data_IF_692947707515
#
_entry.id   IF_692947707515
#
_cell.length_a   1.000
_cell.length_b   1.000
_cell.length_c   1.000
_cell.angle_alpha   90.00
_cell.angle_beta   90.00
_cell.angle_gamma   90.00
#
_symmetry.space_group_name_H-M   'P 1'
#
loop_
_entity.id
_entity.type
_entity.pdbx_description
1 polymer ?
#
# COMPACT_ATOMS: atom_id res chain seq x y z
N UNK A 1 5.13 24.88 -9.23
CA UNK A 1 5.71 25.52 -7.86
C UNK A 1 4.92 25.56 -6.98
N UNK A 2 5.87 25.10 -5.51
CA UNK A 2 5.14 25.20 -4.05
C UNK A 2 5.05 26.15 -3.53
N UNK A 3 3.98 27.18 -3.16
CA UNK A 3 3.85 28.28 -2.84
C UNK A 3 3.14 28.47 -1.30
N UNK A 4 4.49 29.20 -0.24
CA UNK A 4 3.61 29.76 0.79
C UNK A 4 3.48 28.15 1.49
N UNK A 5 2.29 27.22 2.21
CA UNK A 5 2.08 26.55 3.44
C UNK A 5 2.32 25.06 2.45
N UNK A 6 2.20 24.84 1.36
CA UNK A 6 2.58 24.17 0.78
C UNK A 6 4.50 23.83 0.66
N UNK A 7 4.84 24.87 0.60
CA UNK A 7 6.61 24.77 0.58
C UNK A 7 6.78 24.14 2.14
N UNK A 8 6.51 25.00 3.24
CA UNK A 8 6.23 24.69 4.50
C UNK A 8 6.17 23.02 4.86
N UNK A 9 5.06 22.75 3.97
CA UNK A 9 5.03 21.33 4.69
C UNK A 9 5.96 20.33 3.44
N UNK A 10 6.39 20.37 2.47
CA UNK A 10 7.38 20.11 1.65
C UNK A 10 8.96 19.96 2.20
N UNK A 11 9.33 21.00 2.49
CA UNK A 11 10.52 21.15 3.41
C UNK A 11 9.86 20.77 5.12
N UNK A 12 9.42 20.18 5.22
CA UNK A 12 9.43 19.97 6.74
C UNK A 12 10.45 18.81 7.28
N UNK A 13 10.12 18.42 6.90
CA UNK A 13 11.39 17.28 7.60
C UNK A 13 13.04 17.45 7.42
N UNK A 14 13.36 18.10 6.28
CA UNK A 14 14.55 18.36 6.07
C UNK A 14 15.18 20.01 7.19
N UNK A 15 14.03 20.36 7.43
CA UNK A 15 13.70 21.65 8.40
C UNK A 15 13.58 21.38 9.94
N UNK A 16 13.61 20.12 10.31
CA UNK A 16 13.10 19.39 11.20
C UNK A 16 12.10 20.09 11.98
N UNK A 17 11.41 20.83 11.17
CA UNK A 17 9.82 20.56 11.65
C UNK A 17 9.00 19.53 11.71
N UNK A 18 7.87 19.88 12.65
CA UNK A 18 7.18 18.87 12.95
C UNK A 18 5.32 19.54 12.14
N UNK A 19 5.14 18.47 11.13
CA UNK A 19 3.58 18.98 10.93
C UNK A 19 2.79 18.84 12.16
N UNK A 20 1.64 19.20 12.62
CA UNK A 20 0.78 19.13 13.84
C UNK A 20 -0.94 19.34 12.95
N UNK A 21 -1.43 18.57 12.88
CA UNK A 21 -2.73 18.44 12.15
C UNK A 21 -3.93 18.02 13.21
N UNK A 22 -4.63 18.98 12.55
CA UNK A 22 -6.18 19.13 13.49
C UNK A 22 -7.56 19.05 12.74
N UNK A 23 -8.27 18.06 12.87
CA UNK A 23 -9.41 17.75 12.05
C UNK A 23 -10.17 18.91 12.78
N UNK A 24 -10.79 19.60 12.12
CA UNK A 24 -11.64 21.12 12.35
C UNK A 24 -13.29 20.53 12.25
N UNK A 25 -14.01 20.86 13.20
CA UNK A 25 -15.64 21.00 12.66
C UNK A 25 -16.05 21.67 13.53
N UNK A 26 -16.26 23.22 13.01
CA UNK A 26 -16.96 24.26 13.70
C UNK A 26 -18.12 24.19 14.82
N UNK A 27 -18.19 24.39 15.91
CA UNK A 27 -16.87 25.28 16.52
C UNK A 27 -15.44 25.05 16.74
N UNK A 28 -15.23 23.55 16.87
CA UNK A 28 -14.30 22.42 17.55
C UNK A 28 -12.83 22.55 16.47
N UNK A 29 -12.21 22.43 17.03
CA UNK A 29 -10.76 21.68 16.24
C UNK A 29 -9.99 20.64 17.09
N UNK A 30 -10.16 19.50 16.54
CA UNK A 30 -9.67 18.20 17.48
C UNK A 30 -8.19 17.75 17.29
N UNK A 31 -6.72 18.00 17.87
CA UNK A 31 -5.55 18.38 17.55
C UNK A 31 -5.81 16.46 17.98
N UNK A 32 -5.27 15.78 16.22
CA UNK A 32 -4.88 14.72 16.07
C UNK A 32 -3.45 14.36 16.32
N UNK A 33 -2.80 15.24 16.32
CA UNK A 33 -0.96 14.51 16.62
C UNK A 33 -0.26 15.43 15.93
N UNK A 34 0.72 15.11 15.88
CA UNK A 34 2.28 15.30 14.93
C UNK A 34 2.49 14.41 14.13
N UNK A 35 3.25 14.50 12.90
CA UNK A 35 3.46 14.19 11.78
C UNK A 35 4.74 14.86 11.04
N UNK A 36 5.26 13.59 10.27
CA UNK A 36 6.60 14.13 9.61
C UNK A 36 6.18 13.82 8.08
N UNK A 37 6.75 14.33 7.13
CA UNK A 37 6.18 13.98 5.40
C UNK A 37 6.95 12.52 5.30
N UNK A 38 6.31 11.38 4.34
CA UNK A 38 6.93 10.63 4.13
C UNK A 38 7.75 10.38 2.79
N UNK A 39 7.91 9.46 2.30
CA UNK A 39 8.95 9.03 0.99
C UNK A 39 7.49 8.18 -0.32
N UNK A 40 7.09 8.87 -0.75
CA UNK A 40 7.99 9.80 -1.54
C UNK A 40 6.73 11.39 -0.60
N UNK A 41 7.63 12.40 -0.63
CA UNK A 41 6.84 12.93 0.37
C UNK A 41 5.45 13.98 -0.04
N UNK A 42 5.21 14.42 -1.33
CA UNK A 42 4.12 14.09 -1.97
C UNK A 42 3.90 13.73 -3.18
N UNK A 43 2.36 13.60 -4.16
CA UNK A 43 2.58 13.96 -5.49
C UNK A 43 0.99 14.59 -6.10
N UNK A 44 1.03 14.43 -7.01
CA UNK A 44 0.32 15.51 -8.04
C UNK A 44 -0.82 14.75 -9.08
N UNK A 45 -2.12 14.83 -8.10
CA UNK A 45 -3.48 14.42 -9.00
C UNK A 45 -3.95 15.32 -9.37
N UNK A 46 -4.88 14.94 -10.70
CA UNK A 46 -6.09 15.37 -11.25
C UNK A 46 -6.92 15.29 -11.09
N UNK A 47 -7.73 16.26 -10.11
CA UNK A 47 -9.21 15.73 -9.28
C UNK A 47 -10.29 16.80 -9.96
N UNK A 48 -11.46 16.32 -10.10
CA UNK A 48 -12.55 17.15 -10.61
C UNK A 48 -12.77 18.33 -9.33
N UNK A 49 -12.65 19.69 -9.82
CA UNK A 49 -13.05 20.65 -9.40
C UNK A 49 -14.53 20.99 -8.47
N UNK A 50 -14.46 21.44 -8.00
CA UNK A 50 -16.36 22.21 -7.25
C UNK A 50 -16.89 22.45 -8.49
N UNK A 51 -16.18 22.97 -9.88
CA UNK A 51 -16.82 23.45 -10.63
C UNK A 51 -17.00 22.65 -11.81
N UNK A 52 -16.76 21.64 -11.44
CA UNK A 52 -16.47 20.56 -12.72
C UNK A 52 -15.53 20.41 -13.93
N UNK A 53 -14.29 21.52 -13.49
CA UNK A 53 -13.48 21.43 -14.17
C UNK A 53 -12.54 20.99 -13.44
N UNK A 54 -11.28 20.04 -14.18
CA UNK A 54 -10.18 19.44 -13.55
C UNK A 54 -9.21 20.63 -13.06
N UNK A 55 -8.92 20.19 -11.73
CA UNK A 55 -7.94 20.46 -11.02
C UNK A 55 -6.45 19.91 -10.53
N UNK A 56 -5.49 20.70 -10.43
CA UNK A 56 -4.24 19.68 -10.47
C UNK A 56 -4.21 20.11 -8.38
N UNK A 57 -4.01 19.13 -7.99
CA UNK A 57 -4.24 18.72 -6.26
C UNK A 57 -2.74 17.62 -6.15
N UNK A 58 -2.34 18.62 -5.10
CA UNK A 58 -0.91 17.90 -4.12
C UNK A 58 -1.43 17.32 -3.29
N UNK A 59 -0.74 16.21 -3.28
CA UNK A 59 -1.04 15.35 -2.28
C UNK A 59 -0.03 15.12 -1.45
N UNK A 60 -0.07 15.34 0.14
CA UNK A 60 1.27 15.18 0.94
C UNK A 60 0.90 13.91 1.50
N UNK A 61 2.06 13.12 1.44
CA UNK A 61 2.40 11.63 2.37
C UNK A 61 2.58 12.41 3.86
N UNK A 62 1.97 12.14 5.05
CA UNK A 62 1.93 11.79 6.07
C UNK A 62 1.99 11.06 6.99
N UNK A 63 3.31 11.12 7.40
CA UNK A 63 3.67 9.41 8.46
C UNK A 63 3.18 10.39 10.29
N UNK A 64 3.09 9.42 10.95
CA UNK A 64 2.76 9.87 12.44
C UNK A 64 3.77 10.03 12.90
N UNK A 65 4.43 10.72 13.63
CA UNK A 65 5.14 10.63 14.61
C UNK A 65 5.06 10.38 16.40
N UNK A 66 3.41 11.50 16.67
CA UNK A 66 2.88 10.78 17.58
C UNK A 66 1.59 11.61 17.63
N UNK A 67 0.67 10.56 16.95
CA UNK A 67 -0.63 10.93 16.66
C UNK A 67 -1.69 9.78 16.48
N UNK A 68 -2.89 9.74 16.79
CA UNK A 68 -4.22 9.08 16.39
C UNK A 68 -5.12 9.04 15.27
N UNK A 69 -4.28 8.78 14.25
CA UNK A 69 -5.27 8.33 13.00
C UNK A 69 -6.25 8.17 12.78
N UNK A 70 -6.99 7.57 14.05
CA UNK A 70 -8.40 6.89 14.21
C UNK A 70 -9.30 9.09 13.89
N UNK A 71 -8.92 9.77 14.69
CA UNK A 71 -9.48 10.76 14.80
C UNK A 71 -9.19 11.82 13.47
N UNK A 72 -9.05 11.14 12.38
CA UNK A 72 -8.98 11.86 10.91
C UNK A 72 -10.28 11.51 10.37
N UNK A 73 -10.75 10.30 10.82
CA UNK A 73 -11.68 9.78 10.16
C UNK A 73 -13.13 10.72 10.19
N UNK A 74 -13.93 11.61 9.87
CA UNK A 74 -15.13 12.07 9.74
C UNK A 74 -16.02 11.68 11.27
N UNK A 75 -16.19 9.65 10.96
CA UNK A 75 -16.90 9.19 12.02
C UNK A 75 -16.16 8.22 12.21
N UNK A 76 -14.71 8.29 13.09
CA UNK A 76 -13.97 6.96 13.76
C UNK A 76 -14.98 5.67 13.84
N UNK A 77 -15.95 5.59 14.48
CA UNK A 77 -16.37 4.87 15.40
C UNK A 77 -17.27 4.39 13.96
N UNK A 78 -17.74 4.78 12.91
CA UNK A 78 -18.16 3.79 11.81
C UNK A 78 -17.03 2.93 10.57
N UNK A 79 -16.52 3.06 10.71
CA UNK A 79 -15.24 2.77 10.20
C UNK A 79 -14.73 1.21 10.32
N UNK A 80 -14.92 1.02 11.63
CA UNK A 80 -15.23 -0.70 12.31
C UNK A 80 -16.59 -1.12 12.16
N UNK A 81 -17.59 -0.67 11.44
CA UNK A 81 -18.68 -1.34 11.05
C UNK A 81 -18.73 -1.57 10.09
N UNK A 82 -18.01 -1.05 8.90
CA UNK A 82 -17.62 -1.04 7.26
C UNK A 82 -16.70 -2.63 7.26
N UNK A 83 -17.67 -3.24 6.07
CA UNK A 83 -17.11 -4.64 6.26
C UNK A 83 -15.98 -4.65 4.97
N UNK A 84 -15.55 -5.95 4.57
CA UNK A 84 -13.94 -5.44 3.64
C UNK A 84 -14.84 -5.89 2.31
N UNK A 85 -13.91 -4.73 1.16
CA UNK A 85 -14.58 -4.37 0.35
C UNK A 85 -13.43 -5.11 -0.65
N UNK A 86 -14.58 -5.59 -1.47
CA UNK A 86 -13.87 -6.23 -2.81
C UNK A 86 -14.57 -5.39 -4.13
N UNK A 87 -13.23 -5.66 -5.30
CA UNK A 87 -13.48 -4.92 -5.98
C UNK A 87 -12.88 -5.47 -7.67
N UNK A 88 -13.16 -5.16 -8.57
CA UNK A 88 -12.43 -5.50 -9.73
C UNK A 88 -10.80 -4.84 -9.87
N UNK A 89 -9.67 -6.18 -9.67
CA UNK A 89 -8.55 -5.96 -9.69
C UNK A 89 -7.85 -5.55 -11.07
N UNK A 90 -7.28 -4.01 -11.21
CA UNK A 90 -6.62 -3.84 -12.01
C UNK A 90 -5.02 -4.03 -12.04
N UNK A 91 -4.40 -4.94 -13.13
CA UNK A 91 -2.74 -4.26 -13.10
C UNK A 91 -2.46 -3.32 -13.07
N UNK A 92 -1.24 -2.98 -12.11
CA UNK A 92 -0.51 -1.74 -12.20
C UNK A 92 0.22 -1.81 -13.69
N UNK A 93 0.06 -0.88 -14.06
CA UNK A 93 0.58 -0.41 -15.41
C UNK A 93 1.87 0.53 -15.34
N UNK A 94 3.11 -1.02 -15.87
CA UNK A 94 4.70 -0.58 -15.71
C UNK A 94 5.03 -0.23 -16.66
N UNK A 95 4.66 0.62 -17.83
CA UNK A 95 4.79 1.72 -18.93
C UNK A 95 4.69 2.87 -18.02
N UNK A 96 3.54 3.18 -17.90
CA UNK A 96 2.81 4.39 -16.73
C UNK A 96 3.51 4.78 -15.40
N UNK A 97 4.60 4.90 -15.59
CA UNK A 97 5.24 5.66 -14.41
C UNK A 97 5.00 7.34 -14.84
N UNK A 98 3.92 7.76 -15.16
CA UNK A 98 3.16 8.77 -15.06
C UNK A 98 1.85 8.71 -14.78
N UNK A 99 1.88 7.85 -13.57
CA UNK A 99 0.49 8.36 -12.26
C UNK A 99 1.71 9.54 -11.29
N UNK A 100 0.88 10.64 -11.73
CA UNK A 100 0.88 11.17 -10.53
C UNK A 100 2.60 11.55 -9.89
N UNK A 101 3.52 11.13 -10.23
CA UNK A 101 4.92 11.81 -9.61
C UNK A 101 5.26 12.14 -10.83
N UNK A 102 6.44 13.76 -10.85
CA UNK A 102 6.88 14.50 -11.98
C UNK A 102 8.04 13.43 -12.08
N UNK A 103 7.89 12.10 -13.38
CA UNK A 103 8.88 11.13 -12.60
C UNK A 103 10.85 11.68 -12.82
N UNK A 104 11.19 12.80 -12.84
CA UNK A 104 12.49 13.70 -12.62
C UNK A 104 12.57 14.30 -11.51
N UNK A 105 11.39 13.58 -10.09
CA UNK A 105 12.21 14.19 -9.01
C UNK A 105 12.16 12.84 -8.69
N UNK A 106 11.81 11.31 -8.48
CA UNK A 106 12.32 10.13 -7.98
C UNK A 106 13.76 9.97 -8.14
N UNK A 107 14.65 9.60 -7.36
CA UNK A 107 15.90 9.38 -7.71
C UNK A 107 15.94 7.62 -8.48
N UNK A 108 16.63 7.62 -9.20
CA UNK A 108 16.73 6.73 -10.30
C UNK A 108 17.03 5.58 -10.43
N UNK A 109 17.23 4.98 -8.98
CA UNK A 109 16.91 3.93 -8.55
C UNK A 109 15.64 3.01 -8.05
N UNK A 110 14.72 4.43 -7.14
CA UNK A 110 13.33 4.09 -7.07
C UNK A 110 12.83 3.98 -8.10
N UNK A 111 12.88 4.65 -9.75
CA UNK A 111 11.60 4.15 -10.41
C UNK A 111 11.86 2.48 -10.62
N UNK A 112 13.24 2.57 -10.80
CA UNK A 112 13.30 1.25 -11.27
C UNK A 112 13.06 0.46 -10.76
N UNK A 113 12.98 0.40 -9.52
CA UNK A 113 12.43 -0.59 -8.88
C UNK A 113 10.88 -0.66 -8.47
N UNK A 114 10.73 0.24 -8.42
CA UNK A 114 8.49 -0.02 -8.70
C UNK A 114 8.13 -0.32 -9.96
N UNK A 115 8.88 -0.09 -11.21
CA UNK A 115 8.71 -1.10 -12.10
C UNK A 115 8.91 -2.07 -12.27
N UNK A 116 9.88 -3.18 -11.56
CA UNK A 116 10.16 -4.53 -11.42
C UNK A 116 8.71 -4.91 -10.75
N UNK A 117 8.63 -4.43 -9.69
CA UNK A 117 7.46 -4.44 -8.43
C UNK A 117 5.89 -4.60 -9.19
N UNK A 118 5.95 -3.64 -10.09
CA UNK A 118 4.52 -3.19 -11.02
C UNK A 118 4.61 -4.80 -12.15
N UNK A 119 5.59 -4.67 -12.82
CA UNK A 119 5.64 -6.09 -13.51
C UNK A 119 5.60 -7.36 -13.20
N UNK A 120 5.72 -7.57 -11.85
CA UNK A 120 6.28 -8.98 -11.87
C UNK A 120 4.67 -8.96 -10.74
N UNK A 121 3.69 -7.93 -9.93
CA UNK A 121 2.34 -7.89 -10.15
C UNK A 121 1.81 -8.12 -11.20
N UNK A 122 1.68 -7.46 -12.31
CA UNK A 122 0.83 -7.56 -13.37
C UNK A 122 0.97 -9.52 -14.76
N UNK A 123 2.22 -9.48 -14.10
CA UNK A 123 2.82 -11.45 -14.54
C UNK A 123 1.96 -11.94 -13.66
N UNK A 124 2.06 -12.07 -12.51
CA UNK A 124 1.43 -13.07 -12.01
C UNK A 124 -0.26 -13.03 -11.74
N UNK A 125 -1.37 -11.54 -11.64
CA UNK A 125 -2.31 -11.46 -11.71
C UNK A 125 -2.69 -12.14 -13.38
N UNK A 126 -1.98 -11.66 -14.79
CA UNK A 126 -2.31 -12.47 -15.30
C UNK A 126 -2.05 -13.90 -15.40
N UNK A 127 -1.24 -14.51 -14.58
CA UNK A 127 -0.77 -15.91 -14.70
C UNK A 127 -2.06 -16.59 -13.50
N UNK A 128 -2.63 -16.12 -12.26
CA UNK A 128 -3.97 -16.18 -12.06
C UNK A 128 -4.75 -16.28 -13.11
N UNK A 129 -5.35 -14.97 -13.09
CA UNK A 129 -6.44 -15.48 -14.51
C UNK A 129 -6.06 -16.32 -15.77
N UNK A 130 -4.90 -16.72 -16.23
CA UNK A 130 -5.02 -17.83 -17.35
C UNK A 130 -5.82 -19.31 -16.90
N UNK A 131 -5.41 -19.17 -14.79
CA UNK A 131 -5.70 -20.45 -14.53
C UNK A 131 -7.41 -21.16 -14.00
N UNK A 132 -7.98 -19.67 -14.01
CA UNK A 132 -9.33 -19.11 -13.34
C UNK A 132 -9.62 -18.96 -12.15
N UNK A 133 -8.34 -18.33 -11.92
CA UNK A 133 -8.45 -17.85 -10.38
C UNK A 133 -8.00 -16.50 -10.04
N UNK A 134 -8.41 -15.57 -11.09
CA UNK A 134 -8.58 -13.92 -11.22
C UNK A 134 -7.79 -13.45 -10.35
N UNK A 135 -7.24 -12.37 -9.38
CA UNK A 135 -7.65 -11.85 -8.66
C UNK A 135 -8.43 -10.39 -8.39
N UNK A 136 -8.69 -10.07 -6.79
CA UNK A 136 -9.79 -9.12 -6.61
C UNK A 136 -8.59 -7.85 -5.98
N UNK A 137 -9.52 -7.07 -5.63
CA UNK A 137 -8.95 -6.21 -5.18
C UNK A 137 -9.66 -6.31 -3.58
N UNK A 138 -8.80 -6.16 -2.39
CA UNK A 138 -9.33 -6.06 -1.38
C UNK A 138 -9.45 -5.03 -0.32
N UNK A 139 -10.04 -4.56 -0.03
CA UNK A 139 -10.07 -2.79 1.08
C UNK A 139 -10.59 -3.39 2.39
N UNK A 140 -9.39 -3.29 3.64
CA UNK A 140 -9.56 -3.29 5.08
C UNK A 140 -10.07 -2.44 5.51
N UNK A 141 -11.24 -2.12 5.88
CA UNK A 141 -11.18 -0.68 6.93
C UNK A 141 -10.53 -1.14 8.16
N UNK A 142 -9.78 -0.76 8.82
CA UNK A 142 -9.05 -0.58 9.86
C UNK A 142 -8.86 0.83 10.78
N UNK A 143 -9.13 0.62 12.36
CA UNK A 143 -9.13 1.89 13.28
C UNK A 143 -8.85 3.29 12.43
N UNK A 144 -9.85 3.93 11.33
CA UNK A 144 -9.51 4.85 10.71
C UNK A 144 -9.10 5.33 9.74
N UNK A 145 -8.01 4.09 9.17
CA UNK A 145 -7.89 3.92 7.64
C UNK A 145 -8.10 2.80 7.06
N UNK A 146 -7.46 2.52 5.85
CA UNK A 146 -8.10 1.67 4.81
C UNK A 146 -7.05 1.35 4.79
N UNK A 147 -6.15 -0.13 4.70
CA UNK A 147 -5.19 -0.94 4.40
C UNK A 147 -5.61 -1.82 3.26
N UNK A 148 -4.76 -2.02 2.19
CA UNK A 148 -5.06 -2.76 1.39
C UNK A 148 -3.61 -3.75 0.67
N UNK A 149 -3.99 -5.46 0.60
CA UNK A 149 -3.02 -5.92 -0.13
C UNK A 149 -2.87 -5.40 -1.45
N UNK A 150 -1.50 -5.81 -2.65
CA UNK A 150 -1.45 -5.46 -3.80
C UNK A 150 -2.95 -6.55 -3.93
N UNK A 151 -2.51 -8.11 -4.29
CA UNK A 151 -3.66 -8.53 -4.41
C UNK A 151 -4.80 -9.41 -3.43
N UNK A 152 -5.91 -10.09 -3.93
CA UNK A 152 -6.65 -10.62 -2.98
C UNK A 152 -6.62 -12.04 -3.82
N UNK A 153 -6.90 -13.00 -3.82
CA UNK A 153 -7.06 -14.45 -4.39
C UNK A 153 -8.19 -14.81 -3.87
N UNK A 154 -9.41 -14.67 -4.26
CA UNK A 154 -10.73 -15.00 -3.45
C UNK A 154 -10.84 -16.45 -3.64
N UNK A 155 -10.65 -17.14 -4.81
CA UNK A 155 -11.02 -18.36 -4.89
C UNK A 155 -9.79 -19.78 -3.56
N UNK A 156 -8.91 -19.12 -3.30
CA UNK A 156 -7.56 -19.45 -2.52
C UNK A 156 -7.31 -18.75 -1.63
N UNK A 157 -8.61 -17.51 -1.17
CA UNK A 157 -8.50 -17.02 -0.07
C UNK A 157 -7.08 -16.22 0.68
N UNK A 158 -6.21 -16.10 -1.00
CA UNK A 158 -5.01 -15.43 -0.65
C UNK A 158 -5.19 -14.44 -0.22
N UNK A 159 -4.08 -13.55 0.39
CA UNK A 159 -3.98 -11.93 0.73
C UNK A 159 -2.19 -11.72 -0.01
N UNK A 160 -2.28 -10.98 -1.15
CA UNK A 160 -0.61 -11.28 -1.59
C UNK A 160 0.32 -9.77 -1.50
N UNK A 161 0.95 -9.73 -0.78
CA UNK A 161 2.19 -8.46 -0.91
C UNK A 161 3.23 -9.22 -2.13
N UNK A 162 3.50 -8.48 -2.91
CA UNK A 162 4.83 -8.34 -3.71
C UNK A 162 5.95 -7.02 -3.05
N UNK A 163 6.71 -7.87 -3.57
CA UNK A 163 8.02 -7.51 -3.22
C UNK A 163 9.42 -7.53 -4.49
N UNK A 164 9.75 -6.19 -5.19
CA UNK A 164 10.62 -6.31 -6.22
C UNK A 164 11.95 -6.99 -6.05
N UNK A 165 12.18 -7.65 -4.30
CA UNK A 165 13.74 -7.80 -4.30
C UNK A 165 13.58 -9.33 -3.02
N UNK A 166 14.49 -9.94 -3.33
CA UNK A 166 14.50 -11.46 -1.97
C UNK A 166 15.03 -10.83 -1.08
N UNK A 167 15.42 -9.47 -1.06
CA UNK A 167 16.73 -8.99 0.06
C UNK A 167 15.81 -8.89 1.14
N UNK A 168 16.54 -9.24 2.24
CA UNK A 168 15.94 -9.49 3.64
C UNK A 168 15.11 -8.30 4.67
N UNK A 169 15.56 -7.40 4.26
CA UNK A 169 14.61 -6.20 4.27
C UNK A 169 13.52 -6.00 3.67
N UNK A 170 13.21 -6.28 2.40
CA UNK A 170 12.10 -6.30 2.08
C UNK A 170 11.17 -7.72 1.78
N UNK A 171 11.65 -9.01 2.13
CA UNK A 171 11.23 -9.99 2.65
C UNK A 171 10.33 -10.08 4.65
N UNK A 172 11.26 -9.59 4.76
CA UNK A 172 10.60 -9.11 6.43
C UNK A 172 9.60 -8.22 6.18
N UNK A 173 9.90 -7.15 5.86
CA UNK A 173 8.54 -6.27 5.58
C UNK A 173 7.32 -6.59 4.67
N UNK A 174 7.39 -7.61 3.78
CA UNK A 174 6.33 -8.19 3.26
C UNK A 174 5.45 -9.39 4.50
N UNK A 175 6.24 -10.19 5.05
CA UNK A 175 6.42 -11.14 6.53
C UNK A 175 5.34 -10.60 7.26
N UNK A 176 5.39 -8.89 7.74
CA UNK A 176 4.83 -7.81 8.18
C UNK A 176 3.34 -7.71 8.01
N UNK A 177 3.47 -7.19 6.43
CA UNK A 177 2.43 -7.03 5.88
C UNK A 177 1.13 -7.88 5.50
N UNK A 178 1.83 -9.18 5.51
CA UNK A 178 0.09 -10.13 4.72
C UNK A 178 0.19 -10.94 6.33
N UNK A 179 1.08 -10.28 7.84
CA UNK A 179 0.34 -10.94 8.99
C UNK A 179 -0.15 -9.83 9.38
N UNK A 180 -0.33 -8.22 9.17
CA UNK A 180 -1.32 -7.49 9.21
C UNK A 180 -2.08 -7.41 9.00
N UNK A 181 -2.23 -7.59 7.50
CA UNK A 181 -3.75 -8.36 6.55
C UNK A 181 -4.45 -8.91 6.83
N UNK A 182 -4.00 -10.50 7.34
CA UNK A 182 -4.53 -11.91 8.06
C UNK A 182 -5.20 -11.16 9.30
N UNK A 183 -4.58 -10.81 10.16
CA UNK A 183 -4.83 -10.25 11.51
C UNK A 183 -6.30 -9.71 11.13
N UNK A 184 -6.18 -8.36 10.78
CA UNK A 184 -6.94 -7.41 10.52
C UNK A 184 -8.45 -8.19 9.72
N UNK A 185 -8.06 -9.17 8.81
CA UNK A 185 -9.11 -9.58 7.99
C UNK A 185 -10.13 -10.66 9.02
N UNK A 186 -9.19 -11.40 9.81
CA UNK A 186 -10.19 -12.36 10.84
C UNK A 186 -10.69 -11.75 11.87
N UNK A 187 -10.59 -10.09 12.26
CA UNK A 187 -11.11 -9.21 12.82
C UNK A 187 -12.60 -8.64 12.31
N UNK A 188 -12.56 -8.76 10.93
CA UNK A 188 -13.82 -8.58 10.28
C UNK A 188 -14.64 -9.68 9.69
N UNK A 189 -14.40 -10.90 10.82
CA UNK A 189 -15.21 -12.45 10.22
C UNK A 189 -14.28 -12.65 8.83
N UNK A 190 -13.13 -12.65 7.93
CA UNK A 190 -12.33 -12.66 6.69
C UNK A 190 -11.53 -13.80 7.28
N UNK A 191 -12.01 -14.77 6.86
CA UNK A 191 -10.77 -15.85 6.83
C UNK A 191 -9.89 -16.11 5.51
N UNK A 192 -8.66 -15.43 5.75
CA UNK A 192 -7.77 -15.07 4.42
C UNK A 192 -6.11 -16.41 4.83
N UNK A 193 -5.26 -16.41 3.77
CA UNK A 193 -4.17 -16.93 4.19
C UNK A 193 -3.49 -16.22 3.23
N UNK A 194 -1.74 -16.07 4.56
CA UNK A 194 -1.05 -15.25 3.79
C UNK A 194 -0.16 -15.45 2.55
N UNK A 195 0.58 -14.73 1.70
CA UNK A 195 0.93 -14.75 0.61
C UNK A 195 2.20 -13.81 0.13
N UNK A 196 3.36 -14.20 0.01
CA UNK A 196 4.14 -13.42 -0.31
C UNK A 196 4.83 -13.64 -1.98
N UNK A 197 4.83 -12.85 -2.93
CA UNK A 197 5.16 -12.80 -4.24
C UNK A 197 6.68 -11.88 -4.42
N UNK A 198 7.45 -12.82 -4.52
CA UNK A 198 9.02 -12.92 -5.06
C UNK A 198 9.46 -12.50 -6.54
N UNK A 199 10.62 -12.25 -7.01
CA UNK A 199 10.94 -11.99 -8.66
C UNK A 199 11.93 -13.57 -8.44
N UNK A 200 12.04 -14.08 -7.67
CA UNK A 200 13.05 -15.62 -7.66
C UNK A 200 13.02 -15.58 -6.14
N UNK A 201 13.88 -17.17 -5.70
CA UNK A 201 13.96 -17.65 -4.36
C UNK A 201 14.74 -16.51 -3.64
N UNK A 202 14.79 -16.79 -2.24
CA UNK A 202 15.24 -15.97 -1.35
C UNK A 202 16.09 -17.07 -0.60
N UNK A 203 17.12 -16.63 0.19
CA UNK A 203 17.71 -17.58 1.07
C UNK A 203 17.01 -18.22 1.97
N UNK A 204 17.81 -19.63 2.39
CA UNK A 204 16.89 -20.92 2.87
C UNK A 204 16.34 -20.09 4.35
N UNK A 205 17.49 -19.39 5.21
CA UNK A 205 16.53 -19.02 6.59
C UNK A 205 14.85 -18.33 6.40
N UNK A 206 15.12 -17.80 4.97
CA UNK A 206 13.59 -16.68 5.49
C UNK A 206 13.03 -17.36 4.41
N UNK A 207 13.12 -18.48 3.50
CA UNK A 207 12.04 -19.39 3.68
C UNK A 207 11.75 -20.12 4.41
N UNK A 208 12.76 -20.42 5.19
CA UNK A 208 12.39 -21.59 6.66
C UNK A 208 11.33 -20.57 7.14
N UNK A 209 11.73 -18.74 7.53
CA UNK A 209 10.58 -18.14 8.85
C UNK A 209 9.68 -17.77 8.07
N UNK A 210 9.31 -18.05 6.80
CA UNK A 210 7.88 -17.98 5.77
C UNK A 210 7.09 -19.14 6.16
N UNK A 211 7.68 -20.11 6.16
CA UNK A 211 6.92 -21.70 6.26
C UNK A 211 6.16 -21.72 7.95
N UNK A 212 7.27 -21.39 8.72
CA UNK A 212 7.21 -21.51 10.11
C UNK A 212 6.25 -20.63 10.32
N UNK A 213 6.07 -19.33 10.28
CA UNK A 213 4.50 -18.15 9.88
C UNK A 213 2.76 -18.62 9.48
N UNK A 214 3.27 -20.10 8.52
CA UNK A 214 2.13 -20.37 7.55
C UNK A 214 2.38 -19.62 6.41
N UNK A 215 3.22 -19.01 5.75
CA UNK A 215 3.16 -18.02 4.95
C UNK A 215 3.50 -18.90 3.65
N UNK A 216 2.28 -18.73 2.25
CA UNK A 216 2.81 -19.47 0.96
C UNK A 216 3.85 -18.14 0.43
N UNK A 217 5.15 -19.00 -0.40
CA UNK A 217 5.69 -18.06 -1.39
C UNK A 217 5.77 -18.35 -2.88
N UNK A 218 5.42 -17.50 -3.41
CA UNK A 218 5.14 -17.37 -4.94
C UNK A 218 6.56 -16.94 -5.12
N UNK A 219 7.04 -17.82 -6.18
CA UNK A 219 8.15 -17.93 -7.02
C UNK A 219 8.03 -17.25 -8.28
N UNK A 220 8.78 -16.41 -9.00
CA UNK A 220 8.87 -16.10 -10.76
C UNK A 220 9.67 -17.14 -11.17
N UNK A 221 9.17 -18.12 -11.89
CA UNK A 221 10.04 -18.86 -12.78
C UNK A 221 9.80 -19.15 -14.09
N UNK A 222 10.28 -18.14 -15.19
CA UNK A 222 10.25 -17.77 -16.27
C UNK A 222 8.97 -17.32 -16.30
N UNK A 223 7.78 -17.77 -17.79
CA UNK A 223 7.09 -17.01 -17.38
C UNK A 223 5.45 -17.79 -17.00
N UNK A 224 5.66 -18.47 -15.81
CA UNK A 224 4.99 -19.17 -14.61
C UNK A 224 5.44 -18.73 -13.19
N UNK A 225 4.53 -19.23 -12.18
CA UNK A 225 5.19 -18.82 -10.78
C UNK A 225 5.38 -20.22 -10.47
N UNK A 226 5.98 -20.74 -9.22
CA UNK A 226 6.05 -21.83 -8.03
C UNK A 226 5.57 -21.25 -6.92
N UNK A 227 4.61 -22.27 -6.43
CA UNK A 227 4.18 -22.11 -4.84
C UNK A 227 5.05 -22.61 -3.85
N UNK A 228 5.88 -22.45 -3.36
CA UNK A 228 5.75 -22.87 -2.36
C UNK A 228 5.30 -22.54 -0.73
N UNK A 229 4.12 -24.11 -0.34
CA UNK A 229 3.94 -24.21 0.58
C UNK A 229 4.18 -23.90 2.04
N UNK A 230 3.93 -23.73 3.53
CA UNK A 230 3.98 -23.88 4.36
C UNK A 230 4.10 -25.33 4.36
#
# INVERSE_FOLDING_TARGET
>A
MFLRGNKALLNSADEGRVIRVFNASSPYATYVGSFTTGDPVCSIHVLPGEDGNPRRAIIFNLVPLDANPVLLSPNPGQLRMLKPQFSQWQPPDASDITAAVDATELPAGDRVVSRVEFQLQADFGKWLTDRGTPPSRLRLPISGSIIEPDMYVEAEGWVVEAKKSTGREYVRMAIGQVLDYTHNARGLDAHVTPMILLPSHTEPDLHQLSADLGITVALRDGDSFELVRP
#
